data_IF_079173130574
#
_entry.id   IF_079173130574
#
_cell.length_a   1.000
_cell.length_b   1.000
_cell.length_c   1.000
_cell.angle_alpha   90.00
_cell.angle_beta   90.00
_cell.angle_gamma   90.00
#
_symmetry.space_group_name_H-M   'P 1'
#
loop_
_entity.id
_entity.type
_entity.pdbx_description
1 polymer ?
#
# COMPACT_ATOMS: atom_id res chain seq x y z
N UNK A 1 19.42 -52.23 9.98
CA UNK A 1 19.80 -52.03 11.06
C UNK A 1 20.28 -50.02 11.01
N UNK A 2 20.15 -49.50 9.90
CA UNK A 2 20.51 -47.86 9.61
C UNK A 2 19.15 -46.81 9.98
N UNK A 3 17.65 -47.28 9.62
CA UNK A 3 16.33 -46.62 9.61
C UNK A 3 15.86 -45.88 10.71
N UNK A 4 16.37 -46.71 12.20
CA UNK A 4 15.74 -46.25 13.31
C UNK A 4 16.67 -44.58 14.18
N UNK A 5 17.46 -44.39 13.18
CA UNK A 5 18.45 -43.09 13.34
C UNK A 5 17.85 -41.80 13.65
N UNK A 6 17.28 -41.97 11.87
CA UNK A 6 16.98 -40.56 11.38
C UNK A 6 15.72 -40.09 11.81
N UNK A 7 14.56 -41.00 13.00
CA UNK A 7 13.57 -40.39 13.58
C UNK A 7 14.81 -39.90 14.72
N UNK A 8 15.30 -39.99 15.54
CA UNK A 8 16.14 -39.16 16.42
C UNK A 8 16.47 -38.12 15.98
N UNK A 9 17.05 -37.95 15.50
CA UNK A 9 17.93 -36.75 14.18
C UNK A 9 16.89 -36.10 13.89
N UNK A 10 15.65 -36.18 13.49
CA UNK A 10 14.49 -35.46 13.18
C UNK A 10 13.84 -35.10 14.30
N UNK A 11 13.95 -35.71 15.66
CA UNK A 11 13.43 -34.77 16.83
C UNK A 11 14.53 -33.50 17.53
N UNK A 12 15.61 -33.81 16.91
CA UNK A 12 16.81 -32.99 17.84
C UNK A 12 16.96 -32.06 16.88
N UNK A 13 16.71 -31.90 15.45
CA UNK A 13 16.15 -30.24 14.69
C UNK A 13 15.24 -30.02 15.14
N UNK A 14 13.94 -30.65 14.98
CA UNK A 14 13.04 -29.60 15.91
C UNK A 14 13.06 -29.14 17.26
N UNK A 15 13.68 -29.91 18.00
CA UNK A 15 14.75 -29.12 19.35
C UNK A 15 15.76 -27.81 19.06
N UNK A 16 16.12 -27.95 18.29
CA UNK A 16 17.00 -26.69 18.14
C UNK A 16 16.32 -25.73 16.91
N UNK A 17 15.23 -25.95 16.30
CA UNK A 17 14.18 -24.89 15.98
C UNK A 17 13.52 -24.32 17.17
N UNK A 18 12.75 -25.19 17.58
CA UNK A 18 12.21 -23.94 19.00
C UNK A 18 13.32 -23.55 19.77
N UNK A 19 13.97 -24.22 20.14
CA UNK A 19 15.08 -22.98 20.89
C UNK A 19 15.80 -21.76 20.19
N UNK A 20 15.60 -22.02 19.13
CA UNK A 20 16.57 -20.83 18.37
C UNK A 20 18.21 -21.25 18.11
N UNK A 21 18.55 -22.53 18.44
CA UNK A 21 20.12 -22.58 17.96
C UNK A 21 20.49 -22.66 17.11
N UNK A 22 19.45 -22.76 15.62
CA UNK A 22 20.13 -22.68 14.37
C UNK A 22 19.07 -21.66 13.99
N UNK A 23 19.46 -20.56 12.89
CA UNK A 23 18.63 -19.98 11.72
C UNK A 23 17.17 -21.41 11.48
N UNK A 24 15.92 -20.88 10.84
CA UNK A 24 15.45 -22.02 10.73
C UNK A 24 15.61 -22.14 9.10
N UNK A 25 16.29 -21.45 8.05
CA UNK A 25 16.57 -22.16 6.89
C UNK A 25 17.41 -23.08 6.93
N UNK A 26 18.35 -23.33 7.57
CA UNK A 26 18.81 -24.53 7.89
C UNK A 26 17.86 -25.77 8.35
N UNK A 27 17.42 -25.33 9.58
CA UNK A 27 16.62 -26.09 10.05
C UNK A 27 15.55 -26.61 8.82
N UNK A 28 15.29 -26.30 7.96
CA UNK A 28 14.31 -26.72 6.24
C UNK A 28 15.26 -27.71 5.67
N UNK A 29 16.47 -27.12 5.47
CA UNK A 29 17.48 -27.55 5.03
C UNK A 29 17.81 -28.71 5.25
N UNK A 30 18.00 -29.02 6.43
CA UNK A 30 18.20 -30.43 7.21
C UNK A 30 16.79 -31.47 7.33
N UNK A 31 16.14 -31.16 7.56
CA UNK A 31 14.60 -31.85 7.17
C UNK A 31 14.22 -32.31 5.90
N UNK A 32 14.26 -31.27 5.08
CA UNK A 32 14.19 -31.93 3.32
C UNK A 32 15.15 -33.04 3.34
N UNK A 33 16.74 -33.15 3.82
CA UNK A 33 17.57 -33.73 3.77
C UNK A 33 17.34 -35.13 4.45
N UNK A 34 17.02 -35.29 5.37
CA UNK A 34 16.63 -36.08 6.30
C UNK A 34 15.10 -37.27 6.19
N UNK A 35 14.27 -36.22 5.88
CA UNK A 35 13.01 -36.91 5.07
C UNK A 35 13.00 -37.44 3.96
N UNK A 36 14.00 -37.23 3.14
CA UNK A 36 14.57 -37.63 1.76
C UNK A 36 13.08 -37.16 0.57
N UNK A 37 12.43 -35.98 1.13
CA UNK A 37 11.46 -35.70 0.32
C UNK A 37 10.14 -36.32 0.97
N UNK A 38 9.90 -36.79 1.63
CA UNK A 38 8.66 -37.02 2.59
C UNK A 38 8.39 -36.06 3.18
N UNK A 39 7.75 -34.86 2.31
CA UNK A 39 7.33 -33.66 3.00
C UNK A 39 6.25 -34.28 4.47
N UNK A 40 6.76 -34.56 5.73
CA UNK A 40 6.15 -34.33 7.14
C UNK A 40 5.96 -32.35 6.82
N UNK A 41 4.91 -32.21 6.62
CA UNK A 41 4.19 -31.07 6.43
C UNK A 41 4.71 -30.12 7.64
N UNK A 42 5.89 -28.92 7.40
CA UNK A 42 5.97 -28.19 7.67
C UNK A 42 5.40 -27.01 8.01
N UNK A 43 4.94 -27.06 9.38
CA UNK A 43 3.68 -25.52 9.91
C UNK A 43 4.17 -24.79 8.52
N UNK A 44 2.92 -24.33 8.22
CA UNK A 44 3.06 -23.22 7.02
C UNK A 44 3.53 -21.43 7.23
N UNK A 45 4.68 -21.66 8.03
CA UNK A 45 5.40 -20.02 8.49
C UNK A 45 5.22 -19.20 7.57
N UNK A 46 5.53 -19.79 5.89
CA UNK A 46 5.63 -18.92 5.20
C UNK A 46 4.30 -17.96 4.29
N UNK A 47 3.43 -19.06 4.33
CA UNK A 47 1.92 -18.52 3.95
C UNK A 47 1.65 -17.48 4.38
N UNK A 48 1.50 -18.09 5.92
CA UNK A 48 0.69 -16.65 6.59
C UNK A 48 1.11 -15.28 6.15
N UNK A 49 2.87 -15.22 5.55
CA UNK A 49 3.10 -13.65 5.77
C UNK A 49 2.92 -13.63 4.58
N UNK A 50 2.82 -14.42 3.53
CA UNK A 50 2.01 -13.88 1.72
C UNK A 50 0.12 -13.56 1.83
N UNK A 51 -0.04 -14.48 2.77
CA UNK A 51 -1.43 -14.42 2.91
C UNK A 51 -1.72 -13.13 3.31
N UNK A 52 -1.18 -12.57 4.35
CA UNK A 52 -1.28 -11.22 5.59
C UNK A 52 -0.73 -10.04 4.22
N UNK A 53 0.42 -9.99 3.53
CA UNK A 53 0.81 -9.03 2.34
C UNK A 53 -0.28 -8.35 1.28
N UNK A 54 -1.24 -10.47 0.96
CA UNK A 54 -2.49 -10.27 0.05
C UNK A 54 -3.28 -9.34 0.77
N UNK A 55 -4.02 -9.40 2.00
CA UNK A 55 -4.74 -8.54 2.14
C UNK A 55 -4.34 -7.49 3.06
N UNK A 56 -3.73 -7.08 2.80
CA UNK A 56 -3.23 -5.58 3.19
C UNK A 56 -3.33 -4.94 1.62
N UNK A 57 -2.64 -5.21 1.03
CA UNK A 57 -2.87 -4.84 -0.81
C UNK A 57 -4.36 -4.86 -1.40
N UNK A 58 -4.93 -5.85 -0.44
CA UNK A 58 -6.72 -5.42 -1.24
C UNK A 58 -7.09 -4.32 -0.16
N UNK A 59 -6.63 -4.49 1.18
CA UNK A 59 -7.38 -3.17 2.32
C UNK A 59 -6.79 -1.78 1.60
N UNK A 60 -5.41 -1.69 1.04
CA UNK A 60 -5.21 -0.45 0.01
C UNK A 60 -6.06 -0.28 -1.08
N UNK A 61 -6.22 -1.38 -1.76
CA UNK A 61 -7.01 -0.97 -2.97
C UNK A 61 -8.39 -0.14 -2.58
N UNK A 62 -8.72 -1.19 -1.72
CA UNK A 62 -10.15 -1.10 -1.09
C UNK A 62 -10.27 0.28 -0.50
N UNK A 63 -9.49 0.87 0.14
CA UNK A 63 -9.53 2.01 0.99
C UNK A 63 -9.71 3.39 0.00
N UNK A 64 -10.16 3.70 -1.60
CA UNK A 64 -10.60 4.30 -2.32
C UNK A 64 -11.55 4.22 -2.14
N UNK A 65 -11.97 3.27 -2.85
CA UNK A 65 -13.99 3.56 -3.08
C UNK A 65 -14.49 3.55 -2.12
N UNK A 66 -13.92 3.02 -0.74
CA UNK A 66 -14.22 3.72 0.79
C UNK A 66 -14.23 5.08 0.88
N UNK A 67 -13.42 5.30 0.68
CA UNK A 67 -13.60 7.10 0.80
C UNK A 67 -14.20 7.78 -0.53
N UNK A 68 -14.77 7.51 -1.13
CA UNK A 68 -15.62 7.99 -1.87
C UNK A 68 -17.04 7.76 -1.48
N UNK A 69 -17.35 6.67 -0.68
CA UNK A 69 -18.71 6.01 0.07
C UNK A 69 -19.09 6.92 1.26
N UNK A 70 -18.16 7.13 1.74
CA UNK A 70 -17.88 8.31 2.64
C UNK A 70 -18.28 9.66 2.25
N UNK A 71 -17.77 10.11 1.29
CA UNK A 71 -17.93 11.20 0.56
C UNK A 71 -19.42 11.59 0.26
N UNK A 72 -20.08 10.54 -0.55
CA UNK A 72 -21.27 10.49 -1.32
C UNK A 72 -22.33 10.36 -0.12
N UNK A 73 -22.20 9.54 1.31
CA UNK A 73 -23.00 9.89 2.18
C UNK A 73 -23.26 11.16 2.90
N UNK A 74 -24.14 11.66 2.04
CA UNK A 74 -24.26 13.05 2.53
C UNK A 74 -25.20 13.52 4.18
N UNK A 75 -25.39 12.17 4.69
CA UNK A 75 -25.69 12.04 6.32
C UNK A 75 -24.68 12.63 7.31
N UNK A 76 -23.36 12.08 6.54
CA UNK A 76 -22.59 12.60 7.74
C UNK A 76 -22.29 14.01 7.82
N UNK A 77 -21.85 14.42 8.94
CA UNK A 77 -20.94 15.86 8.98
C UNK A 77 -20.19 16.26 8.22
N UNK A 78 -19.38 17.49 7.90
CA UNK A 78 -18.24 17.49 7.22
C UNK A 78 -17.27 17.30 8.13
N UNK A 79 -16.81 17.18 9.68
CA UNK A 79 -15.66 16.72 10.20
C UNK A 79 -15.70 15.62 10.17
N UNK A 80 -17.17 14.49 10.40
CA UNK A 80 -16.37 13.17 10.45
C UNK A 80 -15.80 12.83 9.08
N UNK A 81 -16.96 13.15 8.05
CA UNK A 81 -16.01 12.97 6.63
C UNK A 81 -14.53 13.10 6.30
N UNK A 82 -13.98 14.64 6.96
CA UNK A 82 -12.87 14.60 6.88
C UNK A 82 -12.11 13.85 8.09
N UNK A 83 -12.84 13.85 8.89
CA UNK A 83 -11.89 13.10 9.79
C UNK A 83 -11.04 11.54 9.35
N UNK A 84 -12.15 11.19 8.83
CA UNK A 84 -12.34 9.21 7.90
C UNK A 84 -11.16 9.42 6.92
N UNK A 85 -11.15 10.26 6.00
CA UNK A 85 -10.15 10.97 5.01
C UNK A 85 -8.64 11.31 5.40
N UNK A 86 -8.42 11.57 6.45
CA UNK A 86 -7.39 12.21 7.67
C UNK A 86 -6.98 10.64 7.68
N UNK A 87 -7.47 9.70 8.78
CA UNK A 87 -7.23 8.17 8.95
C UNK A 87 -6.79 7.51 7.39
N UNK A 88 -7.63 7.43 6.51
CA UNK A 88 -7.39 6.59 5.83
C UNK A 88 -5.78 6.77 5.49
N UNK A 89 -5.87 8.62 4.75
CA UNK A 89 -4.51 9.19 4.70
C UNK A 89 -3.45 8.58 5.68
N UNK A 90 -3.44 8.85 6.79
CA UNK A 90 -2.09 8.07 7.64
C UNK A 90 -1.89 7.04 7.54
N UNK A 91 -2.90 6.00 7.51
CA UNK A 91 -2.73 4.40 7.16
C UNK A 91 -2.01 4.09 5.62
N UNK A 92 -2.38 4.45 4.53
CA UNK A 92 -1.87 4.68 3.60
C UNK A 92 -0.57 5.43 3.60
N UNK A 93 0.04 6.07 4.20
CA UNK A 93 1.33 6.79 4.29
C UNK A 93 2.11 6.00 5.30
N UNK A 94 1.40 5.76 6.96
CA UNK A 94 2.29 4.70 7.11
C UNK A 94 2.58 3.31 6.60
N UNK A 95 2.04 2.57 6.31
CA UNK A 95 2.58 1.70 5.06
C UNK A 95 3.32 1.68 4.09
N UNK A 96 3.07 3.00 3.19
CA UNK A 96 4.27 3.46 2.06
C UNK A 96 5.50 3.85 3.07
N UNK A 97 5.77 4.81 4.43
CA UNK A 97 6.93 4.56 5.07
C UNK A 97 7.23 3.43 5.44
N UNK A 98 7.09 2.46 6.03
CA UNK A 98 6.92 1.10 6.13
C UNK A 98 7.83 0.19 5.36
N UNK A 99 6.94 0.02 3.99
CA UNK A 99 7.58 -0.72 2.99
C UNK A 99 8.18 -0.10 2.00
N UNK A 100 8.78 1.31 1.70
CA UNK A 100 9.47 2.01 1.53
C UNK A 100 10.71 1.64 1.16
N UNK A 101 11.40 0.68 2.15
CA UNK A 101 12.83 0.09 1.94
C UNK A 101 12.74 -1.31 1.62
N UNK A 102 11.75 -1.93 1.31
CA UNK A 102 11.53 -3.56 0.74
C UNK A 102 11.31 -3.09 -1.00
N UNK A 103 10.62 -1.68 -1.23
CA UNK A 103 11.24 -2.12 -2.95
C UNK A 103 9.81 -2.40 -3.51
N UNK A 104 8.92 -3.21 -3.14
CA UNK A 104 7.39 -3.72 -3.89
C UNK A 104 6.71 -3.04 -4.54
N UNK A 105 5.74 -3.21 -4.83
CA UNK A 105 5.14 -3.26 -5.50
C UNK A 105 3.31 -2.37 -4.58
N UNK A 106 3.76 -3.22 -3.28
CA UNK A 106 2.98 -2.33 -2.09
C UNK A 106 3.34 -1.16 -1.32
N UNK A 107 4.47 -1.00 -1.88
CA UNK A 107 4.71 0.68 -1.45
C UNK A 107 4.50 1.51 -2.69
N UNK A 108 4.76 1.22 -4.07
CA UNK A 108 4.04 1.71 -5.29
C UNK A 108 2.35 2.12 -5.23
N UNK A 109 1.66 1.12 -4.68
CA UNK A 109 -0.22 1.29 -4.43
C UNK A 109 -0.15 2.06 -2.99
N UNK A 110 0.79 1.88 -1.86
CA UNK A 110 0.92 2.88 -1.07
C UNK A 110 0.47 4.84 -1.17
N UNK A 111 1.97 4.49 -2.25
CA UNK A 111 2.30 6.29 -2.47
C UNK A 111 1.06 6.74 -3.78
N UNK A 112 0.69 6.13 -4.27
CA UNK A 112 -0.92 6.32 -5.31
C UNK A 112 -2.05 6.36 -4.20
N UNK A 113 -1.66 5.86 -3.77
CA UNK A 113 -3.04 5.82 -2.72
C UNK A 113 -3.15 7.44 -1.50
N UNK A 114 -2.04 7.39 -0.96
CA UNK A 114 -1.63 8.32 -0.71
C UNK A 114 -2.05 9.81 -1.26
N UNK A 115 -1.52 9.77 -2.12
CA UNK A 115 -1.50 11.12 -3.16
C UNK A 115 -3.12 11.39 -4.25
N UNK A 116 -3.82 10.25 -4.05
CA UNK A 116 -5.51 10.28 -4.24
C UNK A 116 -6.10 11.38 -3.35
N UNK A 117 -5.92 10.18 -1.92
CA UNK A 117 -6.21 10.82 -0.61
C UNK A 117 -6.08 12.38 -0.22
N UNK A 118 -5.22 12.47 -0.60
CA UNK A 118 -4.30 14.16 0.04
C UNK A 118 -4.96 15.14 -1.37
N UNK A 119 -5.39 14.59 -2.32
CA UNK A 119 -5.90 15.03 -3.44
C UNK A 119 -7.55 15.02 -2.84
N UNK A 120 -8.51 13.97 -2.27
CA UNK A 120 -9.72 13.95 -1.99
C UNK A 120 -9.98 15.21 -0.54
N UNK A 121 -8.61 15.07 0.32
CA UNK A 121 -8.92 15.96 1.51
C UNK A 121 -8.53 17.51 0.52
N UNK A 122 -7.88 17.72 -0.49
CA UNK A 122 -7.60 18.91 -0.74
C UNK A 122 -8.94 19.54 -1.30
N UNK A 123 -9.57 18.69 -2.24
CA UNK A 123 -10.51 19.49 -2.47
C UNK A 123 -12.32 19.08 -1.33
N UNK A 124 -11.97 18.78 -0.28
CA UNK A 124 -12.94 19.11 0.58
C UNK A 124 -12.68 20.14 1.39
N UNK A 125 -11.92 20.06 1.68
CA UNK A 125 -11.29 21.71 2.08
C UNK A 125 -11.86 22.72 1.85
N UNK A 126 -11.44 22.70 0.29
CA UNK A 126 -11.22 23.83 -0.26
C UNK A 126 -12.70 24.40 -0.57
N UNK A 127 -13.71 22.92 -1.06
CA UNK A 127 -15.33 23.19 -1.10
C UNK A 127 -15.91 23.93 0.48
N UNK A 128 -15.20 23.98 1.60
CA UNK A 128 -15.50 24.26 2.79
C UNK A 128 -15.44 25.42 3.25
N UNK A 129 -14.26 26.07 3.25
CA UNK A 129 -13.26 27.11 3.56
C UNK A 129 -13.67 28.27 2.17
N UNK A 130 -13.95 28.01 0.69
CA UNK A 130 -13.80 29.25 -0.05
C UNK A 130 -14.94 28.60 -1.54
N UNK A 131 -15.54 29.19 -1.75
CA UNK A 131 -16.40 28.52 -2.65
C UNK A 131 -16.25 29.24 -4.15
N UNK A 132 -14.96 30.03 -4.05
CA UNK A 132 -14.07 30.50 -4.98
C UNK A 132 -13.89 29.10 -6.62
N UNK A 133 -14.11 29.44 -7.09
CA UNK A 133 -13.99 28.48 -8.24
C UNK A 133 -12.21 28.35 -8.81
N UNK A 134 -11.83 29.50 -8.66
CA UNK A 134 -9.83 30.09 -8.91
C UNK A 134 -9.44 28.99 -7.99
N UNK A 135 -9.87 29.27 -6.71
CA UNK A 135 -8.84 28.68 -5.75
C UNK A 135 -8.96 27.19 -5.78
N UNK A 136 -10.07 26.26 -6.18
CA UNK A 136 -9.97 25.31 -6.44
C UNK A 136 -8.86 24.71 -7.30
N UNK A 137 -8.72 25.37 -8.77
CA UNK A 137 -7.83 25.29 -9.82
C UNK A 137 -6.23 25.58 -9.37
N UNK A 138 -6.00 26.44 -8.46
CA UNK A 138 -4.87 26.80 -7.74
C UNK A 138 -4.04 25.54 -6.92
N UNK A 139 -5.37 24.93 -6.45
CA UNK A 139 -4.79 23.39 -5.14
C UNK A 139 -4.76 22.70 -6.52
N UNK A 140 -5.28 22.22 -7.18
CA UNK A 140 -5.64 20.93 -8.30
C UNK A 140 -4.39 21.23 -8.99
N UNK A 141 -3.63 22.46 -9.18
CA UNK A 141 -2.60 22.98 -10.05
C UNK A 141 -1.35 21.96 -9.22
N UNK A 142 -1.61 22.82 -7.65
CA UNK A 142 -0.05 22.62 -6.95
C UNK A 142 -0.07 20.84 -6.78
N UNK A 143 -1.24 20.50 -6.76
CA UNK A 143 -1.05 19.13 -6.14
C UNK A 143 -0.53 18.47 -7.40
N UNK A 144 -1.14 18.56 -8.72
CA UNK A 144 -0.53 17.58 -10.13
C UNK A 144 1.47 18.23 -10.13
N UNK A 145 1.39 19.35 -10.17
CA UNK A 145 2.66 19.87 -9.59
C UNK A 145 3.82 19.10 -8.95
N UNK A 146 3.39 18.66 -7.98
CA UNK A 146 3.93 18.41 -6.82
C UNK A 146 3.64 16.62 -7.23
N UNK A 147 2.85 15.71 -7.66
CA UNK A 147 2.95 14.30 -8.42
C UNK A 147 3.71 14.10 -9.30
N UNK A 148 3.98 15.37 -10.25
CA UNK A 148 5.42 15.12 -10.82
C UNK A 148 6.37 15.21 -10.28
N UNK A 149 6.92 16.35 -9.73
CA UNK A 149 8.14 16.06 -8.38
C UNK A 149 8.34 14.77 -7.49
N UNK A 150 7.42 13.92 -7.23
CA UNK A 150 7.52 12.43 -6.43
C UNK A 150 7.75 11.56 -6.99
N UNK A 151 7.00 11.58 -8.30
CA UNK A 151 7.54 10.78 -9.48
C UNK A 151 8.93 10.52 -10.16
N UNK A 152 9.27 11.59 -10.57
CA UNK A 152 10.39 11.94 -10.40
C UNK A 152 11.55 11.72 -9.64
N UNK A 153 11.06 11.73 -8.56
CA UNK A 153 12.21 11.74 -7.43
C UNK A 153 12.39 9.91 -6.87
N UNK A 154 11.07 9.02 -7.39
CA UNK A 154 10.81 7.90 -7.61
C UNK A 154 11.36 6.58 -8.46
N UNK A 155 11.44 7.71 -9.32
CA UNK A 155 12.01 7.09 -10.58
C UNK A 155 10.47 5.99 -11.40
N UNK A 156 9.24 6.22 -10.77
CA UNK A 156 7.68 5.81 -11.58
C UNK A 156 7.52 6.74 -12.12
N UNK A 157 7.73 5.89 -13.89
CA UNK A 157 7.51 6.42 -15.44
C UNK A 157 6.15 6.85 -15.34
N UNK A 158 5.28 5.67 -14.55
CA UNK A 158 3.75 5.57 -14.89
C UNK A 158 3.11 7.12 -13.63
N UNK A 159 3.54 7.57 -12.91
CA UNK A 159 3.42 8.67 -11.90
C UNK A 159 3.88 10.07 -12.90
N UNK A 160 4.45 10.01 -13.30
CA UNK A 160 4.86 10.84 -14.34
C UNK A 160 3.82 11.17 -15.41
N UNK A 161 3.64 10.51 -16.01
CA UNK A 161 2.67 9.86 -17.41
C UNK A 161 1.37 10.25 -16.96
N UNK A 162 1.29 9.81 -16.16
CA UNK A 162 -0.17 10.11 -15.52
C UNK A 162 -0.59 12.02 -14.73
N UNK A 163 0.69 12.22 -14.11
CA UNK A 163 0.56 14.19 -13.83
C UNK A 163 0.58 15.13 -14.90
N UNK A 164 1.32 14.49 -16.43
CA UNK A 164 1.10 15.16 -17.00
C UNK A 164 -0.12 15.33 -17.84
N UNK A 165 -0.64 13.77 -17.64
CA UNK A 165 -2.07 13.77 -18.56
C UNK A 165 -3.08 14.87 -17.93
N UNK A 166 -2.96 14.65 -16.82
CA UNK A 166 -3.82 15.27 -15.61
C UNK A 166 -3.70 17.04 -15.76
N UNK A 167 -2.55 17.25 -15.47
CA UNK A 167 -2.26 18.77 -16.17
C UNK A 167 -2.95 19.05 -17.48
N UNK A 168 -2.37 18.23 -18.92
CA UNK A 168 -3.18 18.59 -19.22
C UNK A 168 -4.55 18.79 -19.64
N UNK A 169 -5.01 17.92 -19.13
CA UNK A 169 -6.89 17.73 -18.83
C UNK A 169 -7.43 19.37 -17.99
N UNK A 170 -6.78 19.40 -16.99
CA UNK A 170 -6.29 20.50 -16.57
C UNK A 170 -6.82 21.89 -17.03
N UNK A 171 -5.80 22.32 -18.06
CA UNK A 171 -5.54 23.21 -18.84
C UNK A 171 -6.42 23.39 -19.99
N UNK A 172 -7.16 22.25 -20.65
CA UNK A 172 -8.66 22.36 -21.40
C UNK A 172 -9.54 22.61 -20.49
N UNK A 173 -9.54 22.35 -19.50
CA UNK A 173 -10.51 22.51 -18.77
C UNK A 173 -11.30 23.51 -18.26
N UNK A 174 -9.95 24.39 -17.98
CA UNK A 174 -10.02 25.66 -17.74
C UNK A 174 -10.26 26.37 -18.96
N UNK A 175 -9.77 26.29 -20.06
CA UNK A 175 -9.79 27.19 -21.35
C UNK A 175 -11.20 26.61 -21.70
N UNK A 176 -11.69 25.65 -21.69
CA UNK A 176 -13.24 25.21 -22.29
C UNK A 176 -14.28 26.41 -21.62
N UNK A 177 -14.64 27.14 -20.72
CA UNK A 177 -15.55 27.98 -20.13
C UNK A 177 -15.05 29.25 -20.25
N UNK A 178 -13.65 29.29 -20.65
CA UNK A 178 -13.23 31.06 -20.85
C UNK A 178 -13.14 31.26 -22.45
N UNK A 179 -13.84 29.98 -23.43
CA UNK A 179 -14.01 30.26 -25.13
C UNK A 179 -15.59 30.37 -25.02
N UNK A 180 -16.36 29.93 -24.04
CA UNK A 180 -17.64 30.15 -24.57
C UNK A 180 -18.32 30.93 -23.84
#
# INVERSE_FOLDING_TARGET
MQDDRIPTIINEIHFWRENNLLPEVYCDFLLALYTKGEEEKSPPVQEKSKIFFLIQNIVMVLLIPFSFLVLYFTQFPFFLQLGFLILFLSYSCGIYLYVRNSGGITASIGLINSMLLILLVSITVSKAYVESVWFSYFILFTQFTCWYLLGKKHNQSFIVIISILAILFLIIYIAVPIVL
#
